data_IF_815586260718
#
_entry.id   IF_815586260718
#
_cell.length_a   1.000
_cell.length_b   1.000
_cell.length_c   1.000
_cell.angle_alpha   90.00
_cell.angle_beta   90.00
_cell.angle_gamma   90.00
#
_symmetry.space_group_name_H-M   'P 1'
#
loop_
_entity.id
_entity.type
_entity.pdbx_description
1 polymer ?
#
# COMPACT_ATOMS: atom_id res chain seq x y z
N UNK A 1 1.09 -8.16 -5.29
CA UNK A 1 0.54 -6.85 -5.25
C UNK A 1 -0.63 -6.10 -4.53
N UNK A 2 -1.67 -6.64 -5.93
CA UNK A 2 -2.59 -6.32 -5.58
C UNK A 2 -3.66 -6.54 -3.86
N UNK A 3 -3.44 -8.08 -4.42
CA UNK A 3 -3.86 -9.05 -2.91
C UNK A 3 -3.77 -8.21 -1.50
N UNK A 4 -2.25 -7.74 -1.56
CA UNK A 4 -1.98 -7.13 -0.42
C UNK A 4 -2.35 -5.98 -0.71
N UNK A 5 -2.44 -4.90 -1.50
CA UNK A 5 -3.92 -3.65 -1.55
C UNK A 5 -4.66 -3.41 -0.73
N UNK A 6 -5.56 -4.79 -1.38
CA UNK A 6 -6.94 -5.49 -0.83
C UNK A 6 -7.07 -5.86 0.01
N UNK A 7 -6.14 -6.63 1.20
CA UNK A 7 -5.86 -7.16 2.46
C UNK A 7 -5.83 -5.91 3.73
N UNK A 8 -4.92 -4.44 3.25
CA UNK A 8 -5.00 -3.30 3.75
C UNK A 8 -6.63 -2.91 3.72
N UNK A 9 -6.93 -2.79 3.13
CA UNK A 9 -8.33 -2.14 3.01
C UNK A 9 -9.42 -3.15 3.59
N UNK A 10 -9.69 -4.24 3.47
CA UNK A 10 -10.08 -5.14 4.78
C UNK A 10 -10.09 -5.12 5.78
N UNK A 11 -8.44 -5.13 6.37
CA UNK A 11 -8.69 -4.60 7.67
C UNK A 11 -9.11 -3.46 8.06
N UNK A 12 -8.98 -2.60 7.68
CA UNK A 12 -9.29 -1.18 7.96
C UNK A 12 -10.20 -0.51 7.81
N UNK A 13 -11.34 -1.67 7.33
CA UNK A 13 -12.66 -1.04 6.81
C UNK A 13 -13.34 -0.99 8.46
N UNK A 14 -14.02 0.46 8.26
CA UNK A 14 -15.20 0.48 8.95
C UNK A 14 -14.29 1.01 10.87
N UNK A 15 -13.18 1.66 10.68
CA UNK A 15 -12.33 1.71 11.74
C UNK A 15 -11.75 3.21 11.21
N UNK A 16 -11.51 3.99 12.62
CA UNK A 16 -11.12 5.18 12.10
C UNK A 16 -9.43 4.87 12.68
N UNK A 17 -8.47 5.95 12.56
CA UNK A 17 -7.43 5.62 12.88
C UNK A 17 -6.78 5.27 14.43
N UNK A 18 -7.80 5.97 14.98
CA UNK A 18 -7.56 5.98 16.50
C UNK A 18 -7.83 4.37 17.27
N UNK A 19 -8.88 3.76 16.49
CA UNK A 19 -9.57 2.21 16.36
C UNK A 19 -8.12 1.60 15.97
N UNK A 20 -7.68 2.00 14.85
CA UNK A 20 -6.72 1.17 14.24
C UNK A 20 -5.39 1.51 14.89
N UNK A 21 -4.70 2.21 15.52
CA UNK A 21 -3.53 2.07 16.02
C UNK A 21 -4.04 1.39 17.84
N UNK A 22 -4.85 1.53 18.34
CA UNK A 22 -4.85 1.03 19.26
C UNK A 22 -5.40 -0.47 19.08
N UNK A 23 -5.05 -1.16 17.67
CA UNK A 23 -5.45 -2.66 17.78
C UNK A 23 -4.40 -2.93 16.87
N UNK A 24 -3.38 -3.52 18.02
CA UNK A 24 -2.21 -3.97 17.38
C UNK A 24 -1.89 -5.29 16.21
N UNK A 25 -2.94 -6.24 16.37
CA UNK A 25 -3.16 -7.20 15.47
C UNK A 25 -3.16 -6.91 14.17
N UNK A 26 -4.51 -5.55 13.88
CA UNK A 26 -4.96 -4.75 12.40
C UNK A 26 -3.70 -4.36 12.16
N UNK A 27 -3.68 -3.31 13.29
CA UNK A 27 -1.95 -2.74 12.61
C UNK A 27 -0.93 -3.33 12.12
N UNK A 28 -0.32 -4.36 13.13
CA UNK A 28 1.06 -5.27 12.45
C UNK A 28 0.55 -5.53 11.53
N UNK A 29 -0.50 -6.33 11.26
CA UNK A 29 -1.09 -7.02 9.98
C UNK A 29 -0.99 -5.90 8.73
N UNK A 30 -1.74 -5.01 8.80
CA UNK A 30 -1.67 -3.81 7.88
C UNK A 30 -0.24 -3.08 7.16
N UNK A 31 0.68 -2.77 8.44
CA UNK A 31 2.04 -3.06 8.32
C UNK A 31 2.79 -3.69 7.65
N UNK A 32 2.78 -5.28 7.91
CA UNK A 32 2.71 -6.17 7.00
C UNK A 32 2.85 -6.27 5.00
N UNK A 33 1.31 -6.22 5.31
CA UNK A 33 0.96 -5.76 3.52
C UNK A 33 1.31 -4.44 3.10
N UNK A 34 1.43 -3.31 3.66
CA UNK A 34 2.31 -2.18 2.86
C UNK A 34 3.64 -2.60 2.54
N UNK A 35 4.64 -3.20 3.59
CA UNK A 35 6.03 -3.75 2.79
C UNK A 35 6.24 -4.71 2.06
N UNK A 36 5.27 -5.35 1.69
CA UNK A 36 4.79 -6.64 0.91
C UNK A 36 4.47 -5.56 -0.91
N UNK A 37 3.73 -5.47 -0.32
CA UNK A 37 3.02 -4.28 -1.23
C UNK A 37 4.29 -3.30 -2.21
N UNK A 38 5.53 -2.83 -1.62
CA UNK A 38 6.16 -2.03 -2.06
C UNK A 38 7.37 -3.26 -2.58
N UNK A 39 7.80 -4.58 -1.51
CA UNK A 39 8.71 -5.30 -2.34
C UNK A 39 8.16 -5.78 -3.63
N UNK A 40 6.74 -6.03 -3.61
CA UNK A 40 5.98 -7.03 -5.36
C UNK A 40 6.16 -5.52 -6.18
N UNK A 41 5.87 -4.19 -5.95
CA UNK A 41 6.42 -2.83 -6.72
C UNK A 41 8.09 -2.73 -7.43
N UNK A 42 8.87 -3.17 -6.40
CA UNK A 42 10.09 -3.53 -7.02
C UNK A 42 10.24 -4.62 -7.60
N UNK A 43 9.93 -5.13 -7.60
CA UNK A 43 9.95 -6.63 -8.59
C UNK A 43 9.58 -6.47 -10.09
N UNK A 44 8.34 -5.46 -10.26
CA UNK A 44 7.60 -5.55 -11.47
C UNK A 44 8.59 -4.83 -12.09
N UNK A 45 8.66 -5.61 -13.60
CA UNK A 45 9.22 -5.20 -14.56
C UNK A 45 10.01 -3.89 -15.32
N UNK A 46 10.42 -2.99 -15.52
CA UNK A 46 10.30 -1.61 -15.38
C UNK A 46 9.54 -1.17 -16.75
N UNK A 47 9.38 -2.32 -18.07
CA UNK A 47 8.68 -2.20 -18.91
C UNK A 47 7.14 -1.68 -18.69
N UNK A 48 6.63 -2.51 -17.75
CA UNK A 48 4.82 -2.54 -17.12
C UNK A 48 5.35 -1.47 -16.26
N UNK A 49 6.43 -0.51 -15.48
CA UNK A 49 6.36 0.39 -14.91
C UNK A 49 6.00 1.53 -15.65
N UNK A 50 6.79 1.62 -16.46
CA UNK A 50 6.62 2.82 -17.83
C UNK A 50 5.40 3.01 -18.67
N UNK A 51 5.22 1.70 -18.83
CA UNK A 51 3.50 1.11 -19.37
C UNK A 51 2.58 2.41 -18.68
N UNK A 52 2.07 2.12 -17.17
CA UNK A 52 1.76 2.43 -16.15
C UNK A 52 2.11 3.73 -15.12
N UNK A 53 2.52 4.78 -15.67
CA UNK A 53 2.85 6.09 -14.95
C UNK A 53 2.20 6.47 -13.94
N UNK A 54 0.86 6.22 -14.26
CA UNK A 54 -0.47 6.52 -13.19
C UNK A 54 0.05 5.96 -11.55
N UNK A 55 0.33 4.60 -11.48
CA UNK A 55 1.35 4.06 -10.63
C UNK A 55 2.50 4.73 -9.83
N UNK A 56 2.45 5.50 -8.77
CA UNK A 56 4.08 6.07 -8.21
C UNK A 56 4.75 5.15 -7.83
N UNK A 57 5.36 4.24 -8.67
CA UNK A 57 6.02 2.91 -8.03
C UNK A 57 7.33 3.60 -7.61
N UNK A 58 7.51 4.60 -7.95
CA UNK A 58 8.93 5.13 -6.53
C UNK A 58 8.88 5.36 -5.72
N UNK A 59 7.62 5.79 -4.88
CA UNK A 59 6.89 6.40 -4.03
C UNK A 59 6.65 5.11 -3.16
N UNK A 60 5.75 3.71 -3.63
CA UNK A 60 5.53 2.89 -2.98
C UNK A 60 6.78 2.05 -2.73
N UNK A 61 7.79 2.01 -3.38
CA UNK A 61 9.24 1.18 -3.18
C UNK A 61 9.85 1.94 -2.28
N UNK A 62 9.71 3.37 -1.89
CA UNK A 62 10.33 4.13 -1.02
C UNK A 62 9.69 3.83 0.58
N UNK A 63 8.58 3.90 0.31
CA UNK A 63 7.59 3.29 1.30
C UNK A 63 7.96 2.52 2.52
N UNK A 64 7.84 1.13 1.53
CA UNK A 64 8.59 0.09 1.97
C UNK A 64 10.13 0.51 2.95
N UNK A 65 10.92 1.02 2.27
CA UNK A 65 12.43 1.27 2.84
C UNK A 65 11.93 1.91 4.43
N UNK A 66 10.81 2.90 4.40
CA UNK A 66 10.72 3.61 5.70
C UNK A 66 10.18 2.49 6.97
N UNK A 67 9.14 1.62 6.21
CA UNK A 67 8.31 0.22 7.08
C UNK A 67 9.14 -0.41 7.32
N UNK A 68 9.89 -1.37 6.61
CA UNK A 68 10.87 -1.99 7.05
C UNK A 68 11.76 -1.69 8.49
N UNK A 69 12.09 -0.14 8.93
CA UNK A 69 12.99 0.13 9.50
C UNK A 69 12.23 0.07 11.45
N UNK A 70 11.06 -0.98 11.39
CA UNK A 70 10.16 -1.07 12.49
C UNK A 70 9.08 0.49 12.36
N UNK A 71 8.94 0.80 11.79
CA UNK A 71 7.89 1.93 11.28
C UNK A 71 8.47 3.04 11.74
N UNK A 72 9.47 3.08 11.91
CA UNK A 72 10.59 4.10 12.18
C UNK A 72 10.82 5.75 11.19
N UNK A 73 9.84 6.42 11.55
CA UNK A 73 10.09 7.86 10.87
C UNK A 73 8.73 7.93 9.78
N UNK A 74 7.71 7.32 9.93
CA UNK A 74 6.31 7.56 9.71
C UNK A 74 5.73 7.82 10.84
N UNK A 75 4.72 8.83 10.79
CA UNK A 75 3.72 8.80 12.17
C UNK A 75 2.82 8.58 11.38
N UNK A 76 1.52 8.63 12.30
CA UNK A 76 0.06 7.55 12.26
C UNK A 76 -0.37 8.18 11.33
N UNK A 77 -0.55 9.83 11.02
CA UNK A 77 -1.35 10.46 10.05
C UNK A 77 -0.82 10.04 8.86
N UNK A 78 0.59 10.34 8.61
CA UNK A 78 1.00 9.86 7.21
C UNK A 78 0.54 8.02 6.41
N UNK A 79 0.54 7.73 7.68
CA UNK A 79 0.33 6.23 7.35
C UNK A 79 -1.47 5.49 7.16
N UNK A 80 -1.95 6.74 8.28
CA UNK A 80 -3.48 6.23 8.35
C UNK A 80 -3.82 7.75 6.64
N UNK A 81 -3.21 8.27 6.56
CA UNK A 81 -3.11 8.83 4.89
C UNK A 81 -3.02 7.48 3.88
N UNK A 82 -2.11 7.15 3.96
CA UNK A 82 -1.38 6.16 2.77
C UNK A 82 -2.91 4.59 2.66
N UNK A 83 -3.38 4.64 3.84
CA UNK A 83 -4.50 3.72 4.05
C UNK A 83 -5.48 3.97 3.40
N UNK A 84 -5.64 5.39 3.65
CA UNK A 84 -7.36 6.02 3.29
C UNK A 84 -7.34 6.81 1.66
N UNK A 85 -6.00 7.07 1.28
CA UNK A 85 -5.98 7.95 -0.36
C UNK A 85 -5.60 6.84 -0.94
N UNK A 86 -4.26 6.54 -0.61
CA UNK A 86 -3.02 6.21 -1.63
C UNK A 86 -3.41 4.20 -1.98
N UNK A 87 -4.07 3.68 -1.09
CA UNK A 87 -4.10 2.38 -1.12
C UNK A 87 -5.27 2.02 -2.13
N UNK A 88 -6.54 2.64 -2.16
CA UNK A 88 -7.77 2.67 -2.41
C UNK A 88 -6.86 3.01 -4.29
N UNK A 89 -6.56 4.69 -4.27
CA UNK A 89 -5.99 4.90 -5.63
C UNK A 89 -5.21 3.61 -6.18
N UNK A 90 -4.15 2.94 -5.36
CA UNK A 90 -3.70 2.35 -6.11
C UNK A 90 -4.28 1.11 -6.21
N UNK A 91 -5.07 -0.10 -5.81
CA UNK A 91 -5.95 -0.85 -5.96
C UNK A 91 -7.07 -0.73 -7.38
N UNK A 92 -6.82 0.46 -7.73
CA UNK A 92 -7.93 1.36 -8.93
C UNK A 92 -6.92 0.89 -10.13
N UNK A 93 -5.74 1.01 -9.92
CA UNK A 93 -4.66 1.22 -11.16
C UNK A 93 -4.29 0.13 -11.42
N UNK A 94 -3.96 -0.86 -10.35
CA UNK A 94 -3.77 -2.56 -10.39
C UNK A 94 -4.94 -3.32 -11.29
N UNK A 95 -5.77 -3.10 -10.95
CA UNK A 95 -7.27 -3.86 -11.69
C UNK A 95 -7.33 -3.34 -12.95
N UNK A 96 -6.89 -2.01 -13.55
CA UNK A 96 -7.18 -1.60 -14.79
C UNK A 96 -5.43 -2.22 -15.78
N UNK A 97 -4.52 -1.97 -15.01
CA UNK A 97 -3.41 -2.94 -15.32
C UNK A 97 -3.84 -4.26 -15.37
N UNK A 98 -4.23 -5.44 -14.66
CA UNK A 98 -4.58 -6.65 -15.06
C UNK A 98 -5.96 -6.97 -15.90
N UNK A 99 -6.50 -5.82 -16.58
CA UNK A 99 -7.82 -5.90 -16.96
C UNK A 99 -7.68 -4.50 -17.86
N UNK A 100 -6.72 -4.69 -18.52
CA UNK A 100 -6.89 -3.35 -19.72
C UNK A 100 -8.41 -3.46 -20.33
N UNK A 101 -8.70 -2.10 -20.45
CA UNK A 101 -10.20 -1.59 -20.83
C UNK A 101 -9.35 -2.08 -22.93
N UNK A 102 -10.10 -3.03 -23.20
CA UNK A 102 -10.40 -3.06 -24.90
C UNK A 102 -11.02 -2.11 -25.63
#
# INVERSE_FOLDING_TARGET
MLAFAEKVLRYTQGIDQAAFVANELVFDATIRNLELIGEAAGNIPAEIRTQSPAIPWRMIVATRNRLIHGYLGIDDDTLWSIIRSDIPALVTELKKLRNPVQ
#
